data_IF_194610392033
#
_entry.id   IF_194610392033
#
_cell.length_a   1.000
_cell.length_b   1.000
_cell.length_c   1.000
_cell.angle_alpha   90.00
_cell.angle_beta   90.00
_cell.angle_gamma   90.00
#
_symmetry.space_group_name_H-M   'P 1'
#
loop_
_entity.id
_entity.type
_entity.pdbx_description
1 polymer ?
#
# COMPACT_ATOMS: atom_id res chain seq x y z
N UNK A 1 -7.67 -0.76 -9.00
CA UNK A 1 -8.20 0.35 -8.50
C UNK A 1 -8.74 0.08 -7.34
N UNK A 2 -7.86 0.80 -5.86
CA UNK A 2 -8.17 0.65 -4.28
C UNK A 2 -7.71 2.47 -3.97
N UNK A 3 -8.54 3.16 -3.26
CA UNK A 3 -8.25 4.41 -2.47
C UNK A 3 -8.10 3.93 -1.36
N UNK A 4 -7.27 5.16 -0.54
CA UNK A 4 -7.02 5.87 0.49
C UNK A 4 -6.96 7.19 0.73
N UNK A 5 -7.36 7.64 1.81
CA UNK A 5 -7.52 9.36 2.29
C UNK A 5 -6.05 9.50 2.48
N UNK A 6 -5.47 8.88 3.23
CA UNK A 6 -4.58 9.55 4.28
C UNK A 6 -3.57 8.21 4.62
N UNK A 7 -2.23 8.78 4.86
CA UNK A 7 -1.07 7.59 5.05
C UNK A 7 -0.89 7.88 7.12
N UNK A 8 -1.29 8.80 7.45
CA UNK A 8 -1.50 9.11 8.97
C UNK A 8 -2.84 9.42 9.44
N UNK A 9 -3.28 8.71 10.63
CA UNK A 9 -4.20 9.14 11.24
C UNK A 9 -3.90 10.54 12.32
N UNK A 10 -4.03 11.52 11.93
CA UNK A 10 -4.45 13.08 12.48
C UNK A 10 -4.72 12.71 13.85
N UNK A 11 -5.66 11.89 14.68
CA UNK A 11 -6.72 12.31 15.43
C UNK A 11 -6.25 11.34 16.32
N UNK A 12 -5.43 10.40 15.98
CA UNK A 12 -4.73 9.73 16.95
C UNK A 12 -2.91 9.30 16.86
N UNK A 13 -2.76 10.38 16.23
CA UNK A 13 -1.13 10.11 15.57
C UNK A 13 -1.14 8.58 15.42
N UNK A 14 -1.68 7.61 14.51
CA UNK A 14 -1.22 6.83 14.55
C UNK A 14 -0.93 5.75 13.17
N UNK A 15 -0.11 4.67 13.18
CA UNK A 15 -0.10 4.47 12.14
C UNK A 15 -1.18 3.72 11.07
N UNK A 16 -1.87 3.65 11.59
CA UNK A 16 -3.31 2.84 11.12
C UNK A 16 -3.46 3.21 9.66
N UNK A 17 -3.03 4.75 8.85
CA UNK A 17 -3.49 4.62 7.73
C UNK A 17 -2.52 4.04 7.44
N UNK A 18 -1.22 4.04 7.51
CA UNK A 18 0.04 3.34 6.89
C UNK A 18 -0.36 2.03 6.77
N UNK A 19 -0.83 0.98 7.70
CA UNK A 19 -1.04 -0.12 7.45
C UNK A 19 -2.45 -0.88 6.86
N UNK A 20 -3.18 0.12 6.56
CA UNK A 20 -3.88 -0.08 5.43
C UNK A 20 -3.19 0.17 4.29
N UNK A 21 -2.67 1.20 3.87
CA UNK A 21 -1.69 1.61 2.29
C UNK A 21 -0.87 -0.02 2.36
N UNK A 22 0.04 -0.52 3.41
CA UNK A 22 0.57 -1.69 3.29
C UNK A 22 -0.24 -2.68 3.27
N UNK A 23 -1.58 -2.73 3.54
CA UNK A 23 -2.11 -4.24 3.67
C UNK A 23 -2.75 -4.27 2.01
N UNK A 24 -2.65 -2.96 1.14
CA UNK A 24 -3.30 -2.70 -0.02
C UNK A 24 -2.48 -3.35 -1.45
N UNK A 25 -0.81 -3.05 -0.63
CA UNK A 25 0.12 -3.54 -1.59
C UNK A 25 0.35 -4.98 -1.15
N UNK A 26 1.01 -5.26 -0.54
CA UNK A 26 0.58 -6.76 -0.15
C UNK A 26 -0.60 -7.67 -0.86
N UNK A 27 -2.17 -7.32 -0.78
CA UNK A 27 -3.01 -7.51 -1.16
C UNK A 27 -3.16 -7.32 -2.75
N UNK A 28 -2.28 -6.74 -3.25
CA UNK A 28 -2.02 -6.58 -5.28
C UNK A 28 -0.78 -7.33 -5.62
N UNK A 29 0.18 -7.30 -4.33
CA UNK A 29 1.45 -8.41 -4.98
C UNK A 29 1.18 -9.91 -4.86
N UNK A 30 -0.08 -10.58 -3.74
CA UNK A 30 -0.10 -11.70 -3.23
C UNK A 30 -1.34 -12.14 -4.83
N UNK A 31 -1.99 -11.21 -5.47
CA UNK A 31 -3.14 -10.93 -6.74
C UNK A 31 -2.63 -11.52 -7.82
N UNK A 32 -3.12 -12.47 -8.49
CA UNK A 32 -2.84 -12.40 -9.95
C UNK A 32 -2.47 -10.99 -11.08
N UNK A 33 -3.40 -9.96 -10.93
CA UNK A 33 -3.41 -8.57 -11.88
C UNK A 33 -2.26 -7.86 -11.54
N UNK A 34 -2.48 -7.62 -10.21
CA UNK A 34 -1.66 -6.47 -9.18
C UNK A 34 -2.76 -5.07 -9.10
N UNK A 35 -2.27 -4.17 -9.12
CA UNK A 35 -3.15 -3.48 -9.16
C UNK A 35 -2.75 -1.71 -8.90
N UNK A 36 -3.46 -0.66 -8.69
CA UNK A 36 -3.19 0.85 -8.57
C UNK A 36 -3.61 1.04 -7.67
N UNK A 37 -3.05 1.70 -6.22
CA UNK A 37 -3.23 2.46 -5.39
C UNK A 37 -3.02 4.13 -5.06
N UNK A 38 -4.56 4.57 -5.14
CA UNK A 38 -4.03 6.05 -5.29
C UNK A 38 -4.85 6.78 -3.53
N UNK A 39 -3.58 7.42 -3.00
CA UNK A 39 -3.53 8.01 -1.85
C UNK A 39 -3.68 9.38 -1.97
N UNK A 40 -4.74 9.92 -0.93
CA UNK A 40 -4.91 11.11 -0.79
C UNK A 40 -5.93 11.14 -1.66
N UNK A 41 -6.72 10.54 -1.95
CA UNK A 41 -7.57 10.45 -2.44
C UNK A 41 -9.24 9.55 -1.71
N UNK A 42 -10.70 10.11 -1.59
CA UNK A 42 -11.90 9.67 -0.83
C UNK A 42 -12.35 8.46 -1.94
N UNK A 43 -13.00 7.99 -0.70
CA UNK A 43 -13.97 6.40 -1.60
C UNK A 43 -14.88 7.15 -2.36
N UNK A 44 -15.39 8.67 -2.35
CA UNK A 44 -15.88 8.91 -3.10
C UNK A 44 -15.41 9.46 -4.59
N UNK A 45 -14.00 9.35 -4.72
CA UNK A 45 -13.25 9.73 -5.74
C UNK A 45 -12.82 11.84 -5.22
N UNK A 46 -13.60 12.06 -4.55
CA UNK A 46 -12.94 13.54 -4.06
C UNK A 46 -10.92 13.59 -3.84
N UNK A 47 -10.76 14.62 -4.54
CA UNK A 47 -9.03 14.77 -4.01
C UNK A 47 -9.28 15.24 -2.45
N UNK A 48 -8.23 14.82 -1.64
CA UNK A 48 -7.92 15.60 -0.42
C UNK A 48 -6.44 15.96 -0.71
N UNK A 49 -5.74 14.86 -1.36
CA UNK A 49 -3.90 15.27 -1.09
C UNK A 49 -3.38 14.32 -0.22
N UNK A 50 -2.20 14.40 -0.17
CA UNK A 50 -1.19 13.78 0.62
C UNK A 50 -0.40 15.14 1.17
N UNK A 51 -0.70 16.12 0.93
CA UNK A 51 0.24 17.29 1.60
C UNK A 51 -0.12 17.22 2.69
N UNK A 52 -1.35 17.30 3.28
CA UNK A 52 -1.83 17.01 5.07
C UNK A 52 -0.78 16.30 5.60
N UNK A 53 -0.26 15.08 5.24
CA UNK A 53 0.33 14.09 6.63
C UNK A 53 1.92 14.42 5.74
N UNK A 54 2.25 15.08 4.64
CA UNK A 54 3.66 15.71 5.19
C UNK A 54 4.77 16.05 6.62
N UNK A 55 4.10 17.03 6.95
CA UNK A 55 4.31 17.55 8.06
C UNK A 55 4.10 16.07 9.63
N UNK A 56 3.65 15.14 9.39
CA UNK A 56 2.98 14.32 10.35
C UNK A 56 4.38 12.81 10.00
N UNK A 57 4.52 12.61 8.69
CA UNK A 57 5.61 11.33 8.26
C UNK A 57 7.10 11.58 8.35
N UNK A 58 7.07 13.21 8.56
CA UNK A 58 8.70 13.81 8.46
C UNK A 58 8.68 15.41 9.54
N UNK A 59 8.57 15.79 10.48
CA UNK A 59 8.96 16.69 10.76
C UNK A 59 9.89 17.87 10.22
N UNK A 60 11.34 16.99 9.79
CA UNK A 60 12.26 17.72 9.17
C UNK A 60 12.25 17.94 7.82
N UNK A 61 10.95 17.13 6.90
CA UNK A 61 11.32 17.03 5.80
C UNK A 61 9.46 16.96 5.34
N UNK A 62 9.05 18.16 5.55
CA UNK A 62 7.26 18.15 5.32
C UNK A 62 7.20 18.59 4.25
N UNK A 63 7.54 17.81 3.12
CA UNK A 63 7.36 17.90 1.80
C UNK A 63 7.26 16.21 1.22
N UNK A 64 7.25 16.41 -0.50
CA UNK A 64 6.84 15.23 -1.05
C UNK A 64 8.01 14.26 -0.76
N UNK A 65 9.53 14.50 -0.73
CA UNK A 65 10.46 13.73 -1.05
C UNK A 65 10.31 12.94 0.52
N UNK A 66 9.97 13.41 1.91
CA UNK A 66 10.29 12.92 3.26
C UNK A 66 8.66 12.05 3.35
N UNK A 67 7.63 12.03 2.30
CA UNK A 67 6.32 10.82 2.18
C UNK A 67 6.75 9.97 1.64
N UNK A 68 7.75 10.20 0.49
CA UNK A 68 8.10 9.35 -0.41
C UNK A 68 9.23 8.41 0.50
N UNK A 69 10.19 8.89 1.30
CA UNK A 69 10.96 7.95 1.95
C UNK A 69 10.11 7.26 3.03
N UNK A 70 9.20 8.11 3.57
CA UNK A 70 8.36 6.87 5.18
C UNK A 70 7.43 6.21 4.22
N UNK A 71 6.70 6.53 3.31
CA UNK A 71 5.96 4.71 2.31
C UNK A 71 7.16 4.19 2.39
N UNK A 72 8.20 4.61 1.47
CA UNK A 72 8.92 3.56 1.17
C UNK A 72 9.52 2.35 2.24
N UNK A 73 10.21 2.99 3.22
CA UNK A 73 10.25 2.44 4.67
C UNK A 73 9.49 1.74 5.05
N UNK A 74 8.04 2.16 5.19
CA UNK A 74 7.26 1.39 5.60
C UNK A 74 6.82 0.43 5.09
N UNK A 75 7.00 0.41 3.54
CA UNK A 75 6.60 -0.93 3.00
C UNK A 75 7.85 -2.00 3.20
N UNK A 76 9.12 -1.19 3.26
CA UNK A 76 10.41 -2.11 3.22
C UNK A 76 10.35 -2.98 4.21
N UNK A 77 9.78 -2.09 5.42
CA UNK A 77 10.07 -2.54 6.91
C UNK A 77 8.82 -3.90 6.79
N UNK A 78 7.83 -3.39 6.96
CA UNK A 78 6.52 -4.47 6.84
C UNK A 78 6.10 -5.57 6.09
N UNK A 79 6.40 -5.53 4.66
CA UNK A 79 6.21 -6.76 3.27
C UNK A 79 7.65 -7.61 3.83
N UNK A 80 7.41 -8.60 3.99
CA UNK A 80 8.53 -9.72 4.36
C UNK A 80 8.41 -10.24 2.89
N UNK A 81 9.30 -9.82 2.14
CA UNK A 81 9.47 -10.63 0.57
C UNK A 81 10.90 -9.95 0.15
N UNK A 82 11.77 -10.58 -0.33
CA UNK A 82 12.71 -10.39 -1.08
C UNK A 82 12.70 -9.62 -2.41
N UNK A 83 13.54 -8.15 -2.15
CA UNK A 83 13.42 -7.18 -2.65
C UNK A 83 12.21 -6.68 -3.33
N UNK A 84 10.80 -6.21 -2.46
CA UNK A 84 9.94 -5.80 -2.48
C UNK A 84 9.33 -4.70 -3.68
N UNK A 85 10.61 -3.78 -3.07
CA UNK A 85 10.60 -2.87 -4.10
C UNK A 85 10.84 -3.15 -6.03
N UNK A 86 11.13 -3.90 -5.86
CA UNK A 86 10.94 -4.42 -7.80
C UNK A 86 9.49 -4.56 -8.41
N UNK A 87 8.49 -4.70 -7.08
CA UNK A 87 7.12 -5.30 -7.92
C UNK A 87 6.05 -3.59 -7.22
N UNK A 88 6.87 -2.98 -6.72
CA UNK A 88 6.16 -1.65 -7.34
C UNK A 88 6.65 -0.35 -7.23
N UNK A 89 5.88 0.38 -8.21
CA UNK A 89 6.51 2.04 -8.16
C UNK A 89 5.43 2.79 -7.54
N UNK A 90 6.66 3.71 -6.90
CA UNK A 90 5.91 5.25 -5.95
C UNK A 90 5.80 6.73 -7.05
N UNK A 91 4.90 6.85 -7.60
CA UNK A 91 4.93 8.26 -8.30
C UNK A 91 4.24 9.52 -7.53
N UNK A 92 4.85 11.08 -7.63
CA UNK A 92 3.89 12.05 -7.77
C UNK A 92 3.28 12.32 -8.50
N UNK A 93 1.27 12.45 -8.63
CA UNK A 93 0.62 13.54 -9.37
C UNK A 93 0.10 14.83 -8.68
N UNK A 94 -0.35 15.51 -9.36
CA UNK A 94 -1.13 16.77 -9.38
C UNK A 94 -2.60 16.76 -9.78
N UNK A 95 -3.00 17.25 -8.92
CA UNK A 95 -5.03 16.91 -8.90
C UNK A 95 -5.16 17.83 -8.11
N UNK A 96 -5.96 19.07 -9.00
CA UNK A 96 -6.87 19.98 -7.91
C UNK A 96 -6.01 20.65 -7.20
N UNK A 97 -4.92 21.09 -7.63
CA UNK A 97 -3.32 21.77 -7.14
C UNK A 97 -2.93 21.08 -5.38
N UNK A 98 -3.36 19.70 -5.69
CA UNK A 98 -2.87 18.89 -4.39
C UNK A 98 -2.34 17.81 -4.95
N UNK A 99 -1.17 17.31 -4.04
CA UNK A 99 -0.28 15.77 -4.58
C UNK A 99 -0.84 14.91 -4.28
N UNK A 100 -1.28 13.66 -5.09
CA UNK A 100 -1.81 12.49 -4.75
C UNK A 100 -0.53 11.73 -5.46
N UNK A 101 -0.29 10.41 -4.18
CA UNK A 101 0.61 9.70 -3.98
C UNK A 101 0.19 8.28 -4.94
N UNK A 102 0.65 7.63 -6.17
CA UNK A 102 -0.12 6.51 -7.04
C UNK A 102 1.60 5.50 -6.51
N UNK A 103 0.29 4.40 -6.32
CA UNK A 103 1.52 2.96 -6.22
C UNK A 103 0.91 2.18 -7.10
N UNK A 104 1.41 1.61 -8.40
CA UNK A 104 1.68 1.02 -8.90
C UNK A 104 2.08 -0.07 -8.90
N UNK A 105 1.23 -1.54 -8.31
CA UNK A 105 1.81 -2.95 -7.46
C UNK A 105 1.62 -3.97 -8.90
N UNK A 106 3.04 -4.99 -8.90
CA UNK A 106 2.86 -5.77 -9.93
C UNK A 106 2.90 -6.88 -9.17
N UNK A 107 2.00 -7.97 -9.85
CA UNK A 107 2.51 -9.25 -9.05
C UNK A 107 3.58 -9.76 -8.55
N UNK A 108 3.70 -10.65 -7.25
CA UNK A 108 4.96 -10.91 -7.19
C UNK A 108 5.48 -12.39 -7.20
N UNK A 109 6.48 -12.67 -7.67
CA UNK A 109 7.28 -14.40 -7.74
C UNK A 109 6.58 -14.94 -6.91
N UNK A 110 6.83 -14.92 -5.25
CA UNK A 110 6.55 -15.27 -3.92
C UNK A 110 5.64 -14.71 -3.40
N UNK A 111 4.89 -15.15 -2.23
CA UNK A 111 3.62 -14.77 -1.38
C UNK A 111 4.48 -13.53 -0.14
N UNK A 112 4.09 -12.96 -0.10
CA UNK A 112 4.72 -11.63 -0.02
C UNK A 112 3.40 -10.76 1.97
N UNK A 113 4.04 -11.73 2.59
CA UNK A 113 3.25 -11.49 3.81
C UNK A 113 3.37 -9.60 4.13
N UNK A 114 2.48 -9.19 4.98
CA UNK A 114 2.60 -8.47 6.12
C UNK A 114 1.91 -8.58 7.62
N UNK A 115 3.46 -8.63 8.15
CA UNK A 115 3.53 -8.53 9.66
C UNK A 115 2.87 -10.01 10.14
N UNK A 116 3.28 -11.29 9.44
CA UNK A 116 3.13 -12.32 9.28
C UNK A 116 1.55 -12.70 8.59
N UNK A 117 0.73 -12.06 8.19
CA UNK A 117 -0.24 -12.36 8.07
C UNK A 117 -0.47 -12.18 6.00
N UNK A 118 -1.00 -13.39 5.57
CA UNK A 118 -0.87 -13.38 3.74
C UNK A 118 -2.51 -12.23 3.51
N UNK A 119 -2.83 -11.05 2.85
CA UNK A 119 -3.27 -10.52 1.87
C UNK A 119 -3.66 -10.54 0.63
N UNK A 120 -4.53 -10.87 0.32
CA UNK A 120 -5.18 -11.27 -1.30
C UNK A 120 -6.33 -10.48 -2.12
N UNK A 121 -5.68 -9.18 -3.00
CA UNK A 121 -6.86 -8.87 -3.84
C UNK A 121 -7.56 -9.48 -4.39
N UNK A 122 -9.09 -9.72 -3.80
CA UNK A 122 -10.35 -10.09 -4.12
C UNK A 122 -11.02 -8.91 -4.74
N UNK A 123 -11.46 -8.97 -5.94
CA UNK A 123 -12.30 -7.68 -7.01
C UNK A 123 -11.87 -6.76 -6.23
N UNK A 124 -12.84 -6.26 -5.27
CA UNK A 124 -13.07 -4.96 -4.95
C UNK A 124 -12.18 -4.66 -3.26
N UNK A 125 -12.12 -6.14 -2.77
CA UNK A 125 -11.91 -6.04 -1.49
C UNK A 125 -10.46 -6.65 -1.03
N UNK A 126 -9.48 -6.43 -0.33
CA UNK A 126 -8.44 -6.93 0.30
C UNK A 126 -8.76 -7.83 1.82
N UNK A 127 -8.61 -9.29 1.16
CA UNK A 127 -9.09 -10.30 2.34
C UNK A 127 -7.53 -10.85 2.82
N UNK A 128 -7.80 -11.17 4.00
CA UNK A 128 -6.92 -11.65 4.76
C UNK A 128 -7.11 -13.55 4.32
N UNK A 129 -5.76 -14.04 3.98
CA UNK A 129 -5.89 -15.64 4.01
C UNK A 129 -5.70 -16.23 5.00
N UNK A 130 -6.39 -17.07 5.29
CA UNK A 130 -6.47 -17.94 6.59
C UNK A 130 -6.38 -19.91 6.41
N UNK A 131 -5.39 -20.22 7.34
CA UNK A 131 -6.14 -22.06 7.44
C UNK A 131 -5.50 -22.31 6.06
N UNK A 132 -6.56 -23.60 6.13
CA UNK A 132 -6.55 -24.22 4.48
C UNK A 132 -6.57 -23.39 3.22
N UNK A 133 -7.57 -22.23 3.12
CA UNK A 133 -7.35 -21.30 1.88
C UNK A 133 -6.09 -20.72 1.74
N UNK A 134 -5.29 -20.63 2.67
CA UNK A 134 -4.32 -20.22 2.68
C UNK A 134 -3.30 -21.30 2.26
N UNK A 135 -3.25 -22.68 2.18
CA UNK A 135 -1.88 -23.66 1.97
C UNK A 135 -2.57 -23.39 0.83
N UNK A 136 -4.34 -23.79 -0.03
CA UNK A 136 -4.22 -24.08 -1.23
C UNK A 136 -3.95 -22.64 -2.08
N UNK A 137 -4.39 -21.58 -1.75
CA UNK A 137 -4.28 -20.23 -2.47
C UNK A 137 -2.77 -20.33 -2.94
N UNK A 138 -1.84 -20.39 -1.79
CA UNK A 138 -0.25 -20.28 -2.25
C UNK A 138 0.02 -21.43 -2.59
N UNK A 139 0.04 -22.80 -2.64
CA UNK A 139 0.02 -24.24 -4.04
C UNK A 139 -0.52 -23.37 -4.99
N UNK A 140 -1.29 -22.67 -5.27
CA UNK A 140 -2.26 -21.96 -6.69
C UNK A 140 -1.80 -21.72 -7.50
N UNK A 141 -1.35 -20.39 -6.48
CA UNK A 141 -0.58 -19.19 -7.26
C UNK A 141 0.87 -18.97 -7.48
N UNK A 142 1.64 -20.18 -7.06
CA UNK A 142 2.67 -19.99 -7.39
C UNK A 142 3.76 -22.02 -7.01
N UNK A 143 3.02 -22.55 -7.70
CA UNK A 143 3.23 -24.13 -8.74
C UNK A 143 4.94 -24.06 -8.33
N UNK A 144 5.33 -24.95 -7.78
CA UNK A 144 6.88 -25.51 -7.62
C UNK A 144 7.47 -25.98 -8.84
#
# INVERSE_FOLDING_TARGET
VEFKEMAVNKDKQDLSGGTAIARSVAGFMNSLSGGVLLIGVRDDGSIRGVDPDYPLVDKGKGNWDGFYLFLNNLLRMRLSAENPFLFYTIERRKAMDHDVCVVRVKPAPKPVYLDKHLFVRSGAQTIEMLGPDLVHYVATRWPQ
#
